data_IF_886269910798
#
_entry.id   IF_886269910798
#
_cell.length_a   1.000
_cell.length_b   1.000
_cell.length_c   1.000
_cell.angle_alpha   90.00
_cell.angle_beta   90.00
_cell.angle_gamma   90.00
#
_symmetry.space_group_name_H-M   'P 1'
#
loop_
_entity.id
_entity.type
_entity.pdbx_description
1 polymer ?
#
# COMPACT_ATOMS: atom_id res chain seq x y z
N UNK A 1 -23.97 -7.57 -20.01
CA UNK A 1 -23.40 -7.41 -20.69
C UNK A 1 -21.53 -8.17 -20.00
N UNK A 2 -20.70 -9.06 -21.07
CA UNK A 2 -19.41 -8.86 -20.74
C UNK A 2 -19.04 -7.78 -20.87
N UNK A 3 -17.95 -7.24 -20.25
CA UNK A 3 -17.40 -5.59 -20.49
C UNK A 3 -16.36 -6.28 -21.97
N UNK A 4 -16.14 -5.44 -22.79
CA UNK A 4 -15.24 -6.23 -23.91
C UNK A 4 -13.79 -6.03 -23.28
N UNK A 5 -13.39 -7.03 -24.12
CA UNK A 5 -11.75 -7.06 -23.78
C UNK A 5 -10.63 -6.51 -24.83
N UNK A 6 -9.65 -6.17 -24.46
CA UNK A 6 -8.89 -5.73 -25.26
C UNK A 6 -7.21 -6.09 -25.16
N UNK A 7 -6.50 -5.69 -26.10
CA UNK A 7 -5.18 -6.38 -26.54
C UNK A 7 -4.44 -4.46 -26.54
N UNK A 8 -3.58 -4.38 -25.76
CA UNK A 8 -2.44 -3.14 -26.35
C UNK A 8 -1.24 -4.19 -26.69
N UNK A 9 -0.96 -3.79 -27.94
CA UNK A 9 0.86 -4.03 -28.76
C UNK A 9 2.02 -3.54 -27.73
N UNK A 10 2.93 -3.98 -27.13
CA UNK A 10 4.05 -3.02 -26.48
C UNK A 10 4.40 -1.98 -27.20
N UNK A 11 4.52 -2.20 -28.56
CA UNK A 11 4.90 -0.89 -29.37
C UNK A 11 4.07 -0.24 -29.34
N UNK A 12 2.72 -0.15 -29.19
CA UNK A 12 1.63 0.93 -29.38
C UNK A 12 1.63 1.12 -27.75
N UNK A 13 2.94 1.03 -27.27
CA UNK A 13 2.63 1.68 -25.55
C UNK A 13 2.51 3.16 -25.24
N UNK A 14 3.45 3.71 -26.22
CA UNK A 14 3.65 5.17 -25.99
C UNK A 14 2.55 6.21 -26.62
N UNK A 15 1.53 5.41 -27.63
CA UNK A 15 0.29 5.96 -27.95
C UNK A 15 -0.79 6.21 -27.17
N UNK A 16 -0.72 4.84 -26.00
CA UNK A 16 -1.86 4.47 -25.15
C UNK A 16 -1.11 5.55 -23.56
N UNK A 17 0.05 5.52 -23.55
CA UNK A 17 0.78 6.73 -22.60
C UNK A 17 0.13 8.08 -23.06
N UNK A 18 -0.15 8.33 -24.00
CA UNK A 18 -0.74 9.94 -24.85
C UNK A 18 -1.97 9.92 -24.55
N UNK A 19 -2.91 8.74 -24.81
CA UNK A 19 -4.43 8.97 -24.29
C UNK A 19 -4.26 9.42 -22.35
N UNK A 20 -3.52 8.62 -21.84
CA UNK A 20 -3.64 8.98 -20.71
C UNK A 20 -3.21 9.72 -20.15
N UNK A 21 -2.19 10.60 -20.77
CA UNK A 21 -1.50 11.73 -20.67
C UNK A 21 -2.70 13.27 -21.09
N UNK A 22 -3.81 12.81 -21.93
CA UNK A 22 -5.01 13.57 -22.36
C UNK A 22 -5.88 13.59 -21.15
N UNK A 23 -5.18 12.92 -20.50
CA UNK A 23 -6.66 13.25 -18.91
C UNK A 23 -6.27 13.72 -18.09
N UNK A 24 -4.92 13.36 -17.87
CA UNK A 24 -4.37 14.36 -16.98
C UNK A 24 -2.44 14.19 -16.37
N UNK A 25 -2.29 14.70 -15.25
CA UNK A 25 -0.70 14.02 -14.79
C UNK A 25 -0.45 12.51 -14.69
N UNK A 26 0.29 11.57 -15.46
CA UNK A 26 0.86 10.90 -15.20
C UNK A 26 1.73 10.03 -14.38
N UNK A 27 1.80 9.92 -13.34
CA UNK A 27 2.65 9.19 -12.54
C UNK A 27 2.90 7.40 -12.93
N UNK A 28 4.28 6.98 -12.86
CA UNK A 28 4.57 5.94 -13.11
C UNK A 28 5.70 5.59 -12.25
N UNK A 29 6.12 3.99 -11.79
CA UNK A 29 7.64 3.67 -11.24
C UNK A 29 8.55 4.11 -12.07
N UNK A 30 9.05 4.85 -11.75
CA UNK A 30 10.75 5.37 -12.25
C UNK A 30 11.68 4.37 -11.44
N UNK A 31 13.39 4.11 -11.76
CA UNK A 31 14.03 3.61 -11.44
C UNK A 31 15.11 5.42 -10.72
N UNK A 32 15.06 5.08 -9.49
CA UNK A 32 15.79 6.29 -9.00
C UNK A 32 17.16 5.80 -8.36
N UNK A 33 17.41 4.95 -7.93
CA UNK A 33 18.85 4.32 -7.91
C UNK A 33 19.08 2.85 -8.11
N UNK A 34 19.98 2.51 -7.89
CA UNK A 34 20.61 1.13 -8.34
C UNK A 34 19.20 -0.12 -7.98
N UNK A 35 18.85 -0.16 -7.15
CA UNK A 35 18.23 -0.86 -6.54
C UNK A 35 16.67 -0.59 -6.06
N UNK A 36 16.05 0.61 -6.64
CA UNK A 36 15.12 1.47 -5.84
C UNK A 36 13.99 2.57 -6.88
N UNK A 37 12.69 1.87 -6.69
CA UNK A 37 11.94 2.39 -7.61
C UNK A 37 11.14 3.67 -6.66
N UNK A 38 10.36 4.69 -7.39
CA UNK A 38 9.83 5.71 -6.88
C UNK A 38 8.69 6.21 -7.94
N UNK A 39 7.36 6.20 -8.13
CA UNK A 39 6.40 6.50 -8.32
C UNK A 39 6.86 8.48 -8.42
N UNK A 40 7.58 8.54 -9.99
CA UNK A 40 7.30 9.83 -10.29
C UNK A 40 6.58 10.32 -11.69
N UNK A 41 6.22 11.67 -11.67
CA UNK A 41 5.45 11.99 -13.02
C UNK A 41 6.38 11.55 -14.49
N UNK A 42 5.72 10.92 -15.38
CA UNK A 42 6.61 10.26 -16.77
C UNK A 42 6.12 10.86 -17.57
N UNK A 43 6.91 11.46 -18.92
CA UNK A 43 6.53 12.37 -20.39
C UNK A 43 6.45 11.15 -21.40
N UNK A 44 7.23 10.27 -21.31
CA UNK A 44 7.46 9.10 -22.59
C UNK A 44 7.72 7.56 -21.55
N UNK A 45 7.36 6.39 -22.51
CA UNK A 45 7.24 4.97 -22.11
C UNK A 45 8.07 4.81 -21.31
N UNK A 46 9.77 5.47 -21.90
CA UNK A 46 11.17 4.88 -21.69
C UNK A 46 11.17 4.79 -19.80
N UNK A 47 10.74 5.73 -19.54
CA UNK A 47 10.93 6.50 -18.40
C UNK A 47 10.54 5.48 -17.35
N UNK A 48 9.26 4.67 -17.61
CA UNK A 48 8.19 3.35 -17.21
C UNK A 48 9.40 2.60 -16.76
N UNK A 49 9.80 2.14 -15.16
CA UNK A 49 10.30 1.17 -15.15
C UNK A 49 8.61 -0.56 -14.95
N UNK A 50 9.04 -1.00 -15.99
CA UNK A 50 7.33 -1.90 -15.88
C UNK A 50 8.07 -3.05 -15.04
N UNK A 51 9.43 -3.55 -15.07
CA UNK A 51 10.57 -4.02 -14.13
C UNK A 51 9.80 -3.88 -12.27
N UNK A 52 9.42 -2.62 -11.85
CA UNK A 52 9.33 -2.66 -10.83
C UNK A 52 8.38 -3.30 -9.79
N UNK A 53 8.68 -4.17 -9.27
CA UNK A 53 7.44 -5.08 -8.61
C UNK A 53 7.71 -3.96 -6.95
N UNK A 54 8.57 -3.02 -6.40
CA UNK A 54 8.54 -2.75 -5.31
C UNK A 54 9.04 -1.16 -5.84
N UNK A 55 7.56 0.34 -5.13
CA UNK A 55 8.60 1.67 -4.89
C UNK A 55 8.51 1.40 -3.34
N UNK A 56 9.76 2.83 -2.90
CA UNK A 56 9.89 2.75 -1.97
C UNK A 56 8.86 3.29 -1.21
N UNK A 57 8.02 4.25 -1.95
CA UNK A 57 6.86 4.31 -1.36
C UNK A 57 5.52 3.93 -2.35
N UNK A 58 4.33 3.46 -1.36
CA UNK A 58 3.23 2.87 -2.31
C UNK A 58 2.40 4.18 -2.95
N UNK A 59 1.62 3.65 -3.56
CA UNK A 59 0.88 4.36 -4.19
C UNK A 59 -0.28 5.56 -2.89
N UNK A 60 -0.24 4.68 -1.76
CA UNK A 60 -0.85 5.97 -0.89
C UNK A 60 -0.48 7.39 -0.61
N UNK A 61 0.69 7.76 -1.00
CA UNK A 61 1.27 8.75 -0.85
C UNK A 61 0.36 9.59 -1.83
N UNK A 62 -0.05 9.58 -3.14
CA UNK A 62 -0.95 10.27 -3.13
C UNK A 62 -2.28 10.69 -2.86
N UNK A 63 -2.70 10.25 -1.97
CA UNK A 63 -4.40 10.27 -1.55
C UNK A 63 -3.55 10.89 -0.19
N UNK A 64 -3.15 10.08 0.45
CA UNK A 64 -2.59 10.19 1.97
C UNK A 64 -0.63 10.63 2.03
N UNK A 65 -0.21 11.90 1.82
CA UNK A 65 0.74 12.70 1.74
C UNK A 65 1.66 12.68 2.85
N UNK A 66 2.38 12.19 3.48
CA UNK A 66 3.50 12.60 4.73
C UNK A 66 3.67 13.41 5.47
N UNK A 67 3.20 14.72 4.78
CA UNK A 67 2.43 16.06 5.38
C UNK A 67 1.67 16.96 4.78
N UNK A 68 0.69 17.37 5.69
CA UNK A 68 -1.06 17.52 5.02
C UNK A 68 -1.29 18.92 5.95
N UNK A 69 -1.57 20.34 5.30
CA UNK A 69 -1.81 21.34 6.54
C UNK A 69 -3.71 21.50 6.63
N UNK A 70 -3.83 20.73 7.45
CA UNK A 70 -5.71 20.54 7.90
C UNK A 70 -5.49 22.26 7.99
N UNK A 71 -5.70 22.79 8.92
CA UNK A 71 -5.60 23.84 9.85
C UNK A 71 -4.38 25.35 9.56
N UNK A 72 -5.02 26.40 8.83
CA UNK A 72 -3.97 27.65 9.31
C UNK A 72 -4.66 28.76 10.43
N UNK A 73 -3.90 29.31 11.23
CA UNK A 73 -4.07 29.71 12.55
C UNK A 73 -3.60 31.56 11.70
N UNK A 74 -4.39 32.33 10.65
CA UNK A 74 -3.79 33.72 10.43
C UNK A 74 -4.91 34.48 10.77
N UNK A 75 -4.37 35.81 11.06
CA UNK A 75 -4.99 37.12 11.71
C UNK A 75 -5.94 36.89 12.45
N UNK A 76 -5.52 35.82 13.56
CA UNK A 76 -6.45 35.56 14.67
C UNK A 76 -7.59 34.62 14.28
N UNK A 77 -8.07 34.45 12.86
CA UNK A 77 -8.72 33.40 12.71
C UNK A 77 -8.63 31.69 12.13
N UNK A 78 -9.65 30.81 12.21
CA UNK A 78 -9.06 29.40 12.41
C UNK A 78 -9.59 29.53 10.82
N UNK A 79 -8.78 28.85 9.62
CA UNK A 79 -9.09 28.65 8.26
C UNK A 79 -9.18 27.22 8.01
N UNK A 80 -9.95 26.41 7.86
CA UNK A 80 -9.24 24.98 7.09
C UNK A 80 -8.78 25.19 5.67
N UNK A 81 -7.99 24.26 5.67
CA UNK A 81 -7.33 24.15 4.67
C UNK A 81 -7.59 22.63 3.69
N UNK A 82 -8.40 22.75 2.89
CA UNK A 82 -8.91 21.96 2.07
C UNK A 82 -8.55 22.02 0.48
N UNK A 83 -7.05 21.85 -0.07
CA UNK A 83 -6.60 21.40 -1.16
C UNK A 83 -7.36 21.32 -2.55
N UNK A 84 -7.54 21.90 -3.56
CA UNK A 84 -8.50 21.41 -4.68
C UNK A 84 -7.52 19.95 -5.35
N UNK A 85 -7.78 19.30 -5.63
CA UNK A 85 -6.51 17.78 -6.05
C UNK A 85 -6.44 18.03 -7.42
N UNK A 86 -5.87 18.13 -7.80
CA UNK A 86 -5.72 17.80 -9.65
C UNK A 86 -5.59 16.78 -9.66
N UNK A 87 -6.43 16.31 -11.02
CA UNK A 87 -6.51 14.99 -11.82
C UNK A 87 -5.39 14.23 -12.00
N UNK A 88 -5.33 13.61 -11.50
CA UNK A 88 -3.69 12.29 -11.48
C UNK A 88 -4.15 11.24 -12.10
N UNK A 89 -3.46 10.54 -12.92
CA UNK A 89 -3.50 8.71 -13.75
C UNK A 89 -2.15 8.48 -13.16
N UNK A 90 -2.52 7.29 -12.07
CA UNK A 90 -1.56 6.63 -11.24
C UNK A 90 -1.37 4.91 -12.04
N UNK A 91 -0.24 5.14 -12.85
CA UNK A 91 -0.09 3.78 -13.69
C UNK A 91 0.99 3.04 -12.91
N UNK A 92 0.83 1.70 -13.06
CA UNK A 92 1.71 0.41 -12.55
C UNK A 92 1.18 0.28 -11.09
N UNK A 93 0.39 0.39 -10.89
CA UNK A 93 -0.14 -0.15 -9.16
C UNK A 93 -0.30 -1.70 -9.43
N UNK A 94 0.12 -2.26 -8.53
CA UNK A 94 -0.23 -3.74 -8.41
C UNK A 94 -1.04 -4.19 -7.93
N UNK A 95 -1.74 -5.90 -8.20
CA UNK A 95 -2.55 -6.39 -6.98
C UNK A 95 -2.40 -5.91 -5.58
N UNK A 96 -1.57 -6.30 -4.89
CA UNK A 96 -1.13 -6.01 -3.40
C UNK A 96 -1.69 -4.40 -2.95
N UNK A 97 -1.01 -3.60 -4.04
CA UNK A 97 -1.06 -2.09 -3.79
C UNK A 97 -2.37 -1.95 -3.98
N UNK A 98 -3.23 -2.06 -4.90
CA UNK A 98 -4.59 -2.19 -4.81
C UNK A 98 -5.78 -2.49 -3.77
N UNK A 99 -5.53 -3.32 -3.29
CA UNK A 99 -6.14 -4.12 -2.04
C UNK A 99 -5.48 -3.37 -0.81
N UNK A 100 -4.40 -2.46 -0.81
CA UNK A 100 -4.07 -1.71 0.01
C UNK A 100 -5.10 -0.41 0.22
N UNK A 101 -4.71 -0.02 -0.88
CA UNK A 101 -5.96 1.44 -1.28
C UNK A 101 -7.17 1.30 -0.76
N UNK A 102 -7.97 -0.12 -1.15
CA UNK A 102 -9.39 -0.45 -0.60
C UNK A 102 -9.29 -0.87 0.46
N UNK A 103 -8.51 -1.34 1.63
CA UNK A 103 -8.10 -1.26 2.94
C UNK A 103 -8.29 0.00 3.40
N UNK A 104 -7.47 1.13 2.74
CA UNK A 104 -7.61 2.84 3.62
C UNK A 104 -8.46 3.13 2.67
N UNK A 105 -9.31 3.22 1.78
CA UNK A 105 -11.00 3.44 1.15
C UNK A 105 -11.84 3.05 2.38
N UNK A 106 -11.64 2.16 3.01
CA UNK A 106 -12.62 1.64 3.81
C UNK A 106 -12.11 2.15 5.32
N UNK A 107 -11.29 2.78 5.64
CA UNK A 107 -10.32 3.37 6.76
C UNK A 107 -11.39 4.88 7.10
N UNK A 108 -11.08 5.28 5.65
CA UNK A 108 -11.24 6.83 5.63
C UNK A 108 -12.37 7.62 5.15
N UNK A 109 -13.02 6.14 4.63
CA UNK A 109 -14.75 6.20 4.35
C UNK A 109 -15.68 6.36 5.62
N UNK A 110 -14.77 5.97 6.40
CA UNK A 110 -15.67 5.66 8.06
C UNK A 110 -15.95 6.92 8.48
N UNK A 111 -17.80 6.80 8.96
CA UNK A 111 -18.22 8.59 9.65
C UNK A 111 -17.77 8.88 10.48
N UNK A 112 -17.20 10.04 10.39
CA UNK A 112 -17.28 11.01 9.61
C UNK A 112 -15.98 10.93 8.40
N UNK A 113 -16.13 10.66 7.14
CA UNK A 113 -15.13 10.47 6.08
C UNK A 113 -14.29 11.66 5.98
N UNK A 114 -12.78 11.66 5.73
CA UNK A 114 -11.77 12.21 5.76
C UNK A 114 -11.93 12.72 3.99
N UNK A 115 -12.29 13.87 4.07
CA UNK A 115 -12.60 14.97 3.16
C UNK A 115 -11.36 15.18 2.01
N UNK A 116 -10.14 14.86 2.91
CA UNK A 116 -8.51 15.01 2.47
C UNK A 116 -8.07 13.96 1.58
N UNK A 117 -8.50 13.05 2.12
CA UNK A 117 -8.34 11.93 1.43
C UNK A 117 -9.25 11.60 0.21
N UNK A 118 -10.39 11.68 -0.01
CA UNK A 118 -11.35 10.69 -0.47
C UNK A 118 -11.61 12.11 -1.56
N UNK A 119 -11.11 13.30 -1.58
CA UNK A 119 -11.31 14.60 -2.42
C UNK A 119 -10.00 14.06 -3.78
N UNK A 120 -8.57 13.49 -3.09
CA UNK A 120 -7.68 13.08 -4.05
C UNK A 120 -7.75 11.68 -4.52
N UNK A 121 -9.04 11.10 -3.59
CA UNK A 121 -9.24 9.33 -4.30
C UNK A 121 -10.22 9.30 -5.52
N UNK A 122 -11.16 10.26 -4.98
CA UNK A 122 -11.90 10.66 -6.48
C UNK A 122 -11.68 11.81 -7.67
N UNK A 123 -10.37 12.20 -7.33
CA UNK A 123 -10.09 13.02 -8.56
C UNK A 123 -8.62 12.21 -8.84
N UNK A 124 -8.56 10.79 -8.90
CA UNK A 124 -7.63 10.50 -9.83
C UNK A 124 -8.25 8.88 -10.43
N UNK A 125 -7.40 8.32 -11.51
CA UNK A 125 -7.46 7.26 -12.08
C UNK A 125 -6.49 6.37 -11.99
N UNK A 126 -6.75 5.17 -11.38
CA UNK A 126 -5.86 3.74 -11.27
C UNK A 126 -5.96 3.40 -12.46
N UNK A 127 -4.57 2.83 -12.83
CA UNK A 127 -4.41 2.16 -13.94
C UNK A 127 -3.17 0.93 -13.10
N UNK A 128 -3.98 -0.38 -13.45
CA UNK A 128 -3.20 -0.74 -12.62
C UNK A 128 -2.29 -1.97 -13.36
N UNK A 129 -1.20 -2.48 -12.99
CA UNK A 129 -0.44 -3.73 -13.61
C UNK A 129 -0.24 -4.71 -13.23
N UNK A 130 -0.31 -6.09 -13.53
CA UNK A 130 0.12 -7.38 -13.38
C UNK A 130 1.64 -7.49 -12.55
N UNK A 131 2.03 -8.39 -12.19
CA UNK A 131 3.48 -8.53 -11.70
C UNK A 131 3.80 -10.01 -11.36
N UNK A 132 4.93 -10.75 -11.51
CA UNK A 132 5.69 -11.98 -10.94
C UNK A 132 5.90 -11.43 -9.32
N UNK A 133 5.42 -12.76 -8.52
CA UNK A 133 6.32 -12.73 -7.05
C UNK A 133 8.05 -12.57 -7.03
N UNK A 134 8.56 -12.23 -5.97
CA UNK A 134 9.72 -12.54 -5.46
C UNK A 134 9.86 -13.26 -4.13
N UNK A 135 10.77 -14.05 -3.65
CA UNK A 135 10.99 -14.59 -2.45
C UNK A 135 10.12 -14.12 -1.18
N UNK A 136 10.07 -12.59 -1.55
CA UNK A 136 9.20 -11.77 0.15
C UNK A 136 7.94 -11.37 -0.46
N UNK A 137 7.11 -12.04 -1.52
CA UNK A 137 6.43 -11.76 -1.42
C UNK A 137 5.45 -13.01 -1.03
N UNK A 138 3.85 -12.71 -0.49
CA UNK A 138 3.51 -13.78 0.07
C UNK A 138 1.41 -13.03 0.33
N UNK A 139 1.39 -12.25 -1.24
CA UNK A 139 0.02 -11.74 -0.92
C UNK A 139 -0.95 -12.70 -1.20
N UNK A 140 -0.52 -14.20 -1.96
CA UNK A 140 -1.42 -15.14 -1.77
C UNK A 140 -1.54 -15.47 -1.07
N UNK A 141 -1.07 -15.53 -0.02
CA UNK A 141 -1.55 -16.42 1.33
C UNK A 141 -2.54 -15.10 2.18
N UNK A 142 -2.12 -13.78 1.93
CA UNK A 142 -3.21 -12.95 2.21
C UNK A 142 -4.80 -12.58 1.15
N UNK A 143 -4.41 -13.36 0.28
CA UNK A 143 -5.79 -13.41 -0.53
C UNK A 143 -6.05 -11.81 -1.51
N UNK A 144 -4.82 -11.35 -1.60
CA UNK A 144 -5.04 -9.96 -2.27
C UNK A 144 -3.77 -10.22 -3.47
N UNK A 145 -3.80 -11.02 -3.98
CA UNK A 145 -2.65 -11.07 -5.38
C UNK A 145 -3.52 -11.21 -6.37
N UNK A 146 -4.87 -10.74 -6.70
CA UNK A 146 -5.74 -10.71 -7.67
C UNK A 146 -6.18 -9.25 -7.65
N UNK A 147 -6.09 -8.39 -8.93
CA UNK A 147 -7.14 -7.61 -8.85
C UNK A 147 -8.39 -7.37 -9.19
N UNK A 148 -9.43 -7.55 -8.70
CA UNK A 148 -10.60 -8.00 -8.16
C UNK A 148 -11.77 -6.38 -7.88
N UNK A 149 -10.75 -5.50 -7.31
CA UNK A 149 -11.18 -4.01 -7.27
C UNK A 149 -9.68 -3.06 -7.32
N UNK A 150 -10.57 -1.84 -7.43
CA UNK A 150 -9.91 -0.35 -6.75
C UNK A 150 -8.99 0.11 -7.91
N UNK A 151 -9.49 -0.06 -9.31
CA UNK A 151 -8.82 0.18 -10.34
C UNK A 151 -10.01 1.06 -11.31
N UNK A 152 -9.22 1.41 -12.13
CA UNK A 152 -10.35 1.80 -13.20
C UNK A 152 -10.02 0.82 -14.74
N UNK A 153 -8.70 1.20 -14.75
CA UNK A 153 -8.03 -0.19 -16.23
C UNK A 153 -7.26 -1.05 -15.34
N UNK A 154 -7.02 -2.53 -15.60
CA UNK A 154 -5.75 -3.26 -15.69
C UNK A 154 -5.24 -4.09 -16.77
N UNK A 155 -3.98 -3.53 -16.85
CA UNK A 155 -3.27 -4.30 -17.66
C UNK A 155 -2.05 -5.95 -17.02
N UNK A 156 -2.49 -6.53 -17.81
CA UNK A 156 -1.91 -8.23 -17.73
C UNK A 156 -0.66 -8.20 -18.93
N UNK A 157 0.44 -7.84 -18.42
CA UNK A 157 1.46 -8.79 -19.20
C UNK A 157 1.45 -9.99 -19.79
N UNK A 158 1.12 -9.97 -21.13
CA UNK A 158 1.06 -11.53 -22.00
C UNK A 158 1.83 -11.91 -22.94
N UNK A 159 3.11 -11.36 -23.02
CA UNK A 159 4.80 -11.10 -23.21
C UNK A 159 5.22 -10.47 -25.03
N UNK A 160 3.93 -9.85 -25.58
CA UNK A 160 4.17 -9.55 -26.38
C UNK A 160 3.44 -7.78 -26.74
N UNK A 161 2.51 -7.88 -25.40
CA UNK A 161 1.47 -7.01 -25.43
C UNK A 161 0.82 -7.15 -24.04
N UNK A 162 -0.03 -6.55 -23.44
CA UNK A 162 -1.01 -6.66 -22.30
C UNK A 162 -2.72 -6.91 -22.69
N UNK A 163 -3.20 -7.62 -22.30
CA UNK A 163 -4.66 -8.07 -22.16
C UNK A 163 -5.22 -6.80 -20.92
N UNK A 164 -5.92 -6.20 -21.63
CA UNK A 164 -6.52 -4.64 -20.91
C UNK A 164 -7.67 -4.79 -20.73
N UNK A 165 -8.41 -4.51 -19.14
CA UNK A 165 -9.84 -4.71 -18.86
C UNK A 165 -10.22 -3.62 -18.19
N UNK A 166 -11.05 -2.82 -18.50
CA UNK A 166 -11.57 -1.56 -17.86
C UNK A 166 -12.68 -1.96 -16.93
N UNK A 167 -12.69 -1.63 -15.88
CA UNK A 167 -13.57 -1.85 -14.57
C UNK A 167 -14.20 -0.24 -14.54
N UNK A 168 -13.92 0.97 -14.27
CA UNK A 168 -14.92 1.79 -14.05
C UNK A 168 -15.14 2.73 -15.36
N UNK A 169 -16.72 3.17 -15.15
CA UNK A 169 -17.17 4.04 -16.35
C UNK A 169 -16.26 4.59 -17.06
N UNK A 170 -14.99 5.49 -16.46
CA UNK A 170 -14.19 5.93 -16.72
C UNK A 170 -12.95 5.30 -17.58
N UNK A 171 -12.46 4.49 -17.08
CA UNK A 171 -11.66 3.31 -17.61
C UNK A 171 -12.47 2.57 -18.79
N UNK A 172 -13.59 2.25 -19.09
CA UNK A 172 -14.02 1.68 -20.18
C UNK A 172 -14.06 2.65 -21.13
N UNK A 173 -14.73 4.01 -21.02
CA UNK A 173 -14.77 5.24 -21.81
C UNK A 173 -12.75 5.25 -22.79
N UNK A 174 -12.07 5.75 -21.82
CA UNK A 174 -10.95 5.32 -21.67
C UNK A 174 -10.92 4.43 -22.85
N UNK A 175 -10.89 2.86 -22.42
CA UNK A 175 -10.66 1.81 -23.13
C UNK A 175 -11.41 1.81 -24.73
N UNK A 176 -12.72 2.38 -24.49
CA UNK A 176 -13.25 2.41 -25.75
C UNK A 176 -12.89 3.34 -27.03
N UNK A 177 -12.56 4.67 -26.51
CA UNK A 177 -11.67 5.98 -27.17
C UNK A 177 -10.39 5.57 -27.78
N UNK A 178 -9.61 4.93 -27.15
CA UNK A 178 -8.32 4.29 -27.50
C UNK A 178 -8.37 2.90 -28.30
N UNK A 179 -9.62 2.27 -28.29
CA UNK A 179 -9.95 1.25 -29.34
C UNK A 179 -9.94 1.91 -30.80
N UNK A 180 -11.20 2.88 -30.46
CA UNK A 180 -11.76 3.67 -31.93
C UNK A 180 -10.30 4.54 -32.63
N UNK A 181 -9.49 4.64 -31.59
CA UNK A 181 -7.97 5.76 -32.63
C UNK A 181 -6.82 4.70 -32.42
N UNK A 182 -7.42 2.83 -33.15
CA UNK A 182 -6.80 2.10 -32.94
C UNK A 182 -5.32 1.94 -32.54
N UNK A 183 -5.20 2.36 -30.92
CA UNK A 183 -3.97 2.13 -30.07
C UNK A 183 -4.75 0.87 -29.61
N UNK A 184 -5.71 0.34 -29.40
CA UNK A 184 -6.00 -1.15 -28.79
C UNK A 184 -6.72 -1.99 -29.72
N UNK A 185 -6.80 -2.91 -30.19
CA UNK A 185 -7.16 -4.36 -30.83
C UNK A 185 -8.21 -4.84 -29.87
N UNK A 186 -8.88 -5.90 -30.32
CA UNK A 186 -9.62 -6.73 -29.89
C UNK A 186 -8.86 -7.65 -29.02
N UNK A 187 -9.26 -8.31 -27.61
CA UNK A 187 -8.23 -9.50 -27.43
C UNK A 187 -8.81 -10.80 -28.50
N UNK A 188 -7.94 -11.37 -28.91
CA UNK A 188 -8.35 -12.66 -29.75
C UNK A 188 -8.13 -13.76 -28.72
N UNK A 189 -8.58 -15.18 -29.16
CA UNK A 189 -8.62 -16.29 -28.11
C UNK A 189 -6.67 -16.57 -27.58
N UNK A 190 -6.14 -16.66 -28.36
CA UNK A 190 -4.43 -16.31 -27.95
C UNK A 190 -3.95 -15.50 -26.88
N UNK A 191 -4.75 -14.60 -27.08
CA UNK A 191 -4.88 -13.72 -25.69
C UNK A 191 -5.51 -13.60 -24.41
N UNK A 192 -6.53 -14.34 -24.76
CA UNK A 192 -7.04 -15.03 -23.08
C UNK A 192 -6.57 -15.84 -23.03
N UNK A 193 -5.71 -17.20 -23.87
CA UNK A 193 -5.52 -18.22 -23.32
C UNK A 193 -3.91 -18.01 -22.39
N UNK A 194 -2.90 -16.78 -23.15
CA UNK A 194 -1.90 -16.57 -22.40
C UNK A 194 -2.20 -15.49 -21.14
N UNK A 195 -3.33 -14.84 -21.09
CA UNK A 195 -4.11 -14.73 -19.64
C UNK A 195 -4.47 -15.51 -18.69
N UNK A 196 -4.90 -16.30 -19.03
CA UNK A 196 -4.89 -17.62 -18.09
C UNK A 196 -3.56 -18.26 -17.53
N UNK A 197 -2.84 -18.36 -18.59
CA UNK A 197 -0.99 -19.03 -18.10
C UNK A 197 -0.73 -18.08 -17.56
N UNK A 198 -0.34 -16.71 -17.71
CA UNK A 198 -0.16 -15.77 -16.85
C UNK A 198 -0.46 -16.08 -15.63
N UNK A 199 -1.81 -15.96 -15.26
CA UNK A 199 -2.34 -16.00 -13.94
C UNK A 199 -1.94 -17.66 -12.66
N UNK A 200 -1.74 -18.79 -13.68
CA UNK A 200 -1.52 -19.81 -13.56
C UNK A 200 0.35 -20.02 -12.92
N UNK A 201 0.50 -19.45 -13.79
CA UNK A 201 2.49 -19.56 -13.90
C UNK A 201 3.13 -18.27 -12.15
N UNK A 202 2.14 -17.31 -12.48
CA UNK A 202 1.90 -16.44 -11.00
C UNK A 202 2.08 -17.05 -9.99
N UNK A 203 0.89 -17.71 -9.82
CA UNK A 203 -0.08 -18.65 -8.74
C UNK A 203 1.53 -19.64 -8.53
N UNK A 204 2.04 -20.59 -8.79
CA UNK A 204 2.96 -21.42 -9.03
C UNK A 204 4.24 -20.73 -8.66
N UNK A 205 4.70 -19.37 -9.20
CA UNK A 205 5.77 -18.52 -8.57
C UNK A 205 6.41 -17.99 -7.17
N UNK A 206 4.91 -18.06 -6.03
CA UNK A 206 5.03 -18.14 -4.82
C UNK A 206 5.92 -18.86 -4.19
N UNK A 207 7.04 -18.33 -4.16
CA UNK A 207 8.29 -19.58 -2.54
C UNK A 207 8.10 -19.76 -1.40
N UNK A 208 7.30 -18.90 -1.16
CA UNK A 208 7.05 -18.11 0.38
C UNK A 208 5.22 -18.03 0.80
N UNK A 209 4.51 -18.51 2.17
CA UNK A 209 3.52 -18.09 2.18
C UNK A 209 3.18 -19.06 3.73
N UNK A 210 1.80 -18.87 3.81
CA UNK A 210 1.57 -19.51 5.45
C UNK A 210 -0.35 -19.69 4.93
N UNK A 211 -0.86 -20.44 5.86
CA UNK A 211 -2.44 -20.70 5.66
C UNK A 211 -2.76 -19.45 6.50
N UNK A 212 -3.79 -18.72 6.22
CA UNK A 212 -4.41 -17.92 7.32
C UNK A 212 -5.46 -18.56 8.05
N UNK A 213 -5.67 -19.70 7.98
CA UNK A 213 -6.87 -20.86 9.06
C UNK A 213 -6.83 -20.21 9.89
N UNK A 214 -7.38 -19.87 10.95
CA UNK A 214 -7.11 -19.44 12.39
C UNK A 214 -6.03 -18.41 12.95
N UNK A 215 -5.52 -18.02 12.04
CA UNK A 215 -4.38 -16.84 12.34
C UNK A 215 -4.71 -15.73 13.30
N UNK A 216 -6.07 -15.56 13.64
CA UNK A 216 -6.27 -14.65 14.79
C UNK A 216 -6.42 -15.12 15.74
N UNK A 217 -6.75 -16.40 16.10
CA UNK A 217 -6.91 -16.97 17.20
C UNK A 217 -5.18 -18.25 17.76
N UNK A 218 -4.16 -17.98 16.35
CA UNK A 218 -2.77 -18.18 17.01
C UNK A 218 -2.19 -17.11 17.45
N UNK A 219 -2.69 -15.73 16.89
CA UNK A 219 -1.85 -14.83 17.83
C UNK A 219 -1.93 -14.43 19.01
N UNK A 220 -2.99 -14.77 19.26
CA UNK A 220 -3.72 -14.64 20.89
C UNK A 220 -3.08 -15.39 21.55
N UNK A 221 -3.04 -16.83 21.37
CA UNK A 221 -3.00 -17.86 21.87
C UNK A 221 -1.03 -17.78 22.34
N UNK A 222 -0.53 -17.29 20.74
CA UNK A 222 1.08 -17.28 20.95
C UNK A 222 1.24 -15.92 21.61
N UNK A 223 0.50 -15.08 22.40
CA UNK A 223 1.10 -13.51 22.50
C UNK A 223 2.08 -13.64 23.29
N UNK A 224 2.68 -14.70 24.26
CA UNK A 224 3.98 -14.90 25.38
C UNK A 224 4.95 -15.79 24.38
N UNK A 225 4.90 -15.78 22.98
CA UNK A 225 5.67 -16.90 22.28
C UNK A 225 7.03 -16.00 22.58
N UNK A 226 7.88 -16.91 23.19
CA UNK A 226 9.14 -16.29 23.39
C UNK A 226 10.23 -15.39 21.95
N UNK A 227 9.63 -15.87 20.73
CA UNK A 227 10.05 -15.26 19.31
C UNK A 227 10.29 -14.07 19.70
N UNK A 228 8.85 -13.27 20.59
CA UNK A 228 8.86 -11.90 20.63
C UNK A 228 9.85 -11.14 21.21
N UNK A 229 10.42 -11.52 22.30
CA UNK A 229 11.20 -11.20 23.21
C UNK A 229 12.77 -10.97 21.85
N UNK A 230 12.76 -12.12 20.94
CA UNK A 230 14.32 -12.19 20.46
C UNK A 230 13.76 -11.16 19.11
N UNK A 231 12.96 -10.75 18.75
CA UNK A 231 12.56 -10.07 17.77
C UNK A 231 12.73 -8.41 18.01
N UNK A 232 12.40 -8.18 19.29
CA UNK A 232 11.65 -7.16 20.24
C UNK A 232 13.32 -6.46 20.38
N UNK A 233 14.18 -7.48 20.92
CA UNK A 233 15.59 -7.23 21.16
C UNK A 233 16.55 -6.64 20.05
N UNK A 234 16.06 -7.41 18.97
CA UNK A 234 16.67 -6.45 17.27
C UNK A 234 15.89 -5.65 16.85
N UNK A 235 14.93 -5.60 17.35
CA UNK A 235 14.19 -3.89 16.68
C UNK A 235 15.08 -2.77 16.93
N UNK A 236 15.03 -1.81 16.00
CA UNK A 236 15.45 -0.72 16.55
C UNK A 236 15.10 0.43 16.61
N UNK A 237 13.57 -0.20 16.83
CA UNK A 237 12.14 0.89 16.70
C UNK A 237 12.01 2.19 15.90
N UNK A 238 12.96 2.06 14.64
CA UNK A 238 13.30 3.28 13.87
C UNK A 238 11.81 3.70 12.57
N UNK A 239 10.96 2.30 12.98
CA UNK A 239 9.34 3.18 12.19
C UNK A 239 9.42 2.98 10.66
N UNK A 240 10.95 1.95 10.05
CA UNK A 240 10.80 2.44 8.50
C UNK A 240 10.04 1.31 8.17
N UNK A 241 9.07 0.21 8.75
CA UNK A 241 7.89 -0.48 8.11
C UNK A 241 6.69 0.11 8.12
N UNK A 242 6.25 1.23 8.33
CA UNK A 242 4.91 1.92 8.08
C UNK A 242 5.01 3.20 6.85
N UNK A 243 6.34 3.77 6.75
CA UNK A 243 6.06 4.30 5.19
C UNK A 243 5.89 3.84 4.17
N UNK A 244 6.79 2.74 4.16
CA UNK A 244 6.82 1.75 3.22
C UNK A 244 5.54 0.73 3.12
N UNK A 245 4.88 0.75 3.73
CA UNK A 245 3.40 0.30 4.13
C UNK A 245 2.34 0.08 3.39
N UNK A 246 1.31 -0.24 2.43
CA UNK A 246 0.47 0.48 2.00
C UNK A 246 -0.74 0.71 2.67
N UNK A 247 -0.70 -0.07 3.76
CA UNK A 247 -2.02 0.06 4.71
C UNK A 247 -2.07 0.46 5.90
N UNK A 248 -0.70 1.36 5.86
CA UNK A 248 -0.34 2.27 7.47
C UNK A 248 -0.70 3.73 7.27
N UNK A 249 -1.41 4.22 8.31
CA UNK A 249 -2.13 5.40 8.05
C UNK A 249 -2.19 5.93 9.84
N UNK A 250 -1.61 5.67 10.53
CA UNK A 250 -0.65 6.25 11.45
C UNK A 250 -0.36 7.94 10.87
N UNK A 251 -0.87 8.40 11.99
CA UNK A 251 -0.26 10.40 12.36
C UNK A 251 -0.11 10.63 13.42
N UNK A 252 0.65 11.85 13.45
CA UNK A 252 0.53 13.09 14.45
C UNK A 252 0.15 14.54 13.99
N UNK A 253 -1.04 15.22 15.26
CA UNK A 253 -1.07 16.26 14.84
C UNK A 253 0.03 17.61 15.07
N UNK A 254 1.32 18.13 13.87
CA UNK A 254 1.86 18.67 14.78
C UNK A 254 1.62 20.20 14.10
N UNK A 255 1.50 21.26 15.86
CA UNK A 255 1.26 22.40 15.12
C UNK A 255 3.10 23.64 15.15
N UNK A 256 3.09 24.24 13.88
CA UNK A 256 3.98 24.71 13.63
C UNK A 256 3.79 26.43 13.12
N UNK A 257 4.34 26.81 14.48
CA UNK A 257 4.51 28.32 14.35
C UNK A 257 5.55 28.54 13.43
N UNK A 258 4.31 30.13 12.81
CA UNK A 258 5.26 30.74 11.91
C UNK A 258 6.44 31.51 12.53
N UNK A 259 7.67 31.98 12.02
CA UNK A 259 8.79 32.66 12.86
C UNK A 259 8.51 34.22 12.84
N UNK A 260 7.54 34.56 11.37
CA UNK A 260 7.25 36.31 11.64
C UNK A 260 6.10 36.46 12.89
N UNK A 261 6.19 37.53 13.68
CA UNK A 261 5.47 38.04 14.35
C UNK A 261 4.74 39.50 13.70
N UNK A 262 3.46 38.86 13.89
CA UNK A 262 2.93 39.88 13.63
C UNK A 262 3.11 41.44 14.67
N UNK A 263 2.58 42.16 14.31
CA UNK A 263 3.23 43.80 15.51
C UNK A 263 2.54 43.59 16.32
N UNK A 264 0.95 43.10 16.75
CA UNK A 264 0.20 42.74 18.07
C UNK A 264 0.73 41.65 18.89
N UNK A 265 1.86 40.61 18.36
CA UNK A 265 2.15 39.48 19.50
C UNK A 265 1.59 38.20 19.05
N UNK A 266 0.35 38.33 17.91
CA UNK A 266 0.33 36.93 16.93
C UNK A 266 0.84 36.77 15.82
N UNK A 267 0.86 35.06 15.99
CA UNK A 267 1.47 35.11 15.14
C UNK A 267 1.39 33.68 14.13
N UNK A 268 1.28 33.60 12.78
CA UNK A 268 0.73 32.95 12.15
C UNK A 268 0.66 30.97 12.60
N UNK A 269 0.05 30.65 12.45
CA UNK A 269 0.59 29.07 12.70
C UNK A 269 -0.33 28.00 11.52
N UNK A 270 0.52 26.73 11.56
CA UNK A 270 -0.60 25.68 10.96
C UNK A 270 -0.54 24.35 11.63
N UNK A 271 -1.67 23.73 11.30
CA UNK A 271 -1.70 22.64 12.31
C UNK A 271 -1.96 21.44 10.89
N UNK A 272 -0.66 20.76 10.83
CA UNK A 272 -0.21 19.40 10.13
C UNK A 272 -0.45 18.07 10.83
N UNK A 273 -1.45 17.72 9.65
CA UNK A 273 -1.25 15.75 9.49
C UNK A 273 0.40 15.59 9.46
N UNK A 274 0.94 14.86 10.04
CA UNK A 274 2.79 13.87 9.43
C UNK A 274 2.12 12.77 10.32
N UNK A 275 2.62 11.55 9.18
CA UNK A 275 2.74 10.38 8.85
C UNK A 275 3.68 10.39 10.38
N UNK A 276 3.09 8.89 11.27
CA UNK A 276 3.85 8.80 12.32
C UNK A 276 3.77 6.99 12.75
N UNK A 277 4.43 6.79 13.46
CA UNK A 277 4.83 4.77 13.42
C UNK A 277 4.75 4.56 15.21
N UNK A 278 3.39 3.52 15.09
CA UNK A 278 3.81 2.51 15.81
C UNK A 278 4.78 2.30 16.89
N UNK A 279 5.93 2.10 15.80
CA UNK A 279 7.48 1.89 16.98
C UNK A 279 8.28 2.94 17.33
N UNK A 280 7.55 3.84 17.08
CA UNK A 280 8.34 5.31 18.09
C UNK A 280 7.73 4.79 19.43
N UNK A 281 8.64 5.96 20.64
CA UNK A 281 8.18 5.25 21.73
C UNK A 281 6.97 6.74 22.03
N UNK A 282 6.91 7.72 21.48
CA UNK A 282 5.97 8.77 21.60
C UNK A 282 4.45 8.07 20.95
N UNK A 283 4.35 7.80 20.02
CA UNK A 283 2.78 6.92 19.68
C UNK A 283 1.94 6.37 20.61
N UNK A 284 2.72 5.95 21.15
CA UNK A 284 2.23 5.29 22.73
C UNK A 284 2.01 5.65 24.30
N UNK A 285 2.55 7.10 24.31
CA UNK A 285 2.67 8.11 25.24
C UNK A 285 1.21 9.10 25.42
N UNK A 286 0.96 8.63 26.91
CA UNK A 286 -0.04 9.70 27.09
C UNK A 286 0.04 10.85 27.80
N UNK A 287 -0.99 11.91 28.31
CA UNK A 287 -0.71 13.23 29.61
C UNK A 287 -0.46 11.84 30.77
N UNK A 288 0.84 12.52 31.59
CA UNK A 288 0.81 11.97 32.80
C UNK A 288 2.23 10.80 32.76
N UNK A 289 3.04 11.28 31.85
CA UNK A 289 4.27 10.42 31.31
C UNK A 289 3.99 8.92 31.27
N UNK A 290 2.74 8.27 31.19
CA UNK A 290 2.19 6.75 30.93
C UNK A 290 2.27 6.63 29.58
N UNK A 291 2.84 4.90 29.06
CA UNK A 291 3.50 4.67 27.86
C UNK A 291 2.73 3.62 27.71
N UNK A 292 1.84 3.28 27.10
CA UNK A 292 0.93 1.85 26.93
C UNK A 292 1.78 0.46 26.29
N UNK A 293 3.22 1.11 25.94
CA UNK A 293 3.99 0.30 25.05
C UNK A 293 5.98 0.69 24.90
N UNK A 294 5.90 1.14 26.14
CA UNK A 294 7.38 1.39 26.53
C UNK A 294 8.30 0.52 25.83
N UNK A 295 8.45 -0.86 26.06
CA UNK A 295 9.24 -1.65 25.61
C UNK A 295 9.41 -1.42 23.50
N UNK A 296 10.58 -2.35 22.83
CA UNK A 296 10.16 -2.66 22.07
C UNK A 296 9.09 -3.74 21.19
N UNK A 297 9.45 -5.16 22.28
CA UNK A 297 8.94 -5.76 22.40
C UNK A 297 7.40 -5.54 22.30
N UNK A 298 6.54 -4.79 23.13
CA UNK A 298 5.22 -4.38 22.82
C UNK A 298 5.16 -3.79 21.74
N UNK A 299 5.77 -2.88 21.21
CA UNK A 299 5.26 -2.21 20.29
C UNK A 299 5.49 -2.99 19.12
N UNK A 300 5.93 -3.90 18.64
CA UNK A 300 6.66 -5.05 17.78
C UNK A 300 4.88 -5.76 18.03
N UNK A 301 4.81 -6.16 19.10
CA UNK A 301 3.51 -7.49 18.86
C UNK A 301 2.37 -6.46 18.51
N UNK A 302 2.57 -4.93 19.26
CA UNK A 302 1.57 -4.27 18.54
C UNK A 302 1.31 -4.07 17.20
N UNK A 303 2.33 -4.12 16.61
CA UNK A 303 2.03 -3.83 14.88
C UNK A 303 2.22 -5.61 14.08
N UNK A 304 2.49 -6.57 14.55
CA UNK A 304 2.40 -7.75 13.97
C UNK A 304 0.60 -8.04 14.58
N UNK A 305 0.02 -7.57 15.53
CA UNK A 305 -1.51 -7.76 15.49
C UNK A 305 -2.05 -7.18 15.08
N UNK A 306 -1.82 -5.93 14.80
CA UNK A 306 -2.65 -4.84 13.99
C UNK A 306 -2.80 -5.12 12.14
N UNK A 307 -1.67 -6.17 11.93
CA UNK A 307 -0.77 -6.28 10.31
C UNK A 307 -2.25 -7.74 10.04
N UNK A 308 -2.12 -9.11 10.95
CA UNK A 308 -2.29 -10.12 10.95
C UNK A 308 -3.98 -10.32 11.55
N UNK A 309 -4.00 -9.52 12.91
CA UNK A 309 -5.27 -9.67 13.28
C UNK A 309 -6.13 -8.59 12.69
N UNK A 310 -5.78 -8.00 12.48
CA UNK A 310 -6.74 -6.32 12.11
C UNK A 310 -7.02 -5.64 13.23
N UNK A 311 -8.49 -4.85 12.87
CA UNK A 311 -9.02 -4.25 14.14
C UNK A 311 -9.86 -5.56 15.31
N UNK A 312 -9.74 -5.15 16.08
CA UNK A 312 -11.07 -6.01 16.70
C UNK A 312 -12.41 -5.65 16.61
N UNK A 313 -13.12 -4.38 16.36
CA UNK A 313 -14.33 -3.92 17.27
C UNK A 313 -14.74 -3.08 15.62
N UNK A 314 -14.63 -3.26 14.63
CA UNK A 314 -14.83 -2.34 13.63
C UNK A 314 -15.09 -3.16 12.20
N UNK A 315 -13.67 -3.06 11.65
CA UNK A 315 -14.11 -3.21 9.97
C UNK A 315 -13.61 -5.05 9.80
N UNK A 316 -13.32 -5.84 10.78
CA UNK A 316 -13.05 -7.15 11.01
C UNK A 316 -12.23 -8.17 9.87
N UNK A 317 -11.44 -7.25 9.15
CA UNK A 317 -10.28 -7.67 7.74
C UNK A 317 -8.71 -7.48 8.31
N UNK A 318 -7.87 -8.25 8.00
CA UNK A 318 -6.23 -8.01 8.18
C UNK A 318 -5.98 -7.37 7.13
N UNK A 319 -5.20 -5.91 7.60
CA UNK A 319 -4.66 -5.23 6.73
C UNK A 319 -3.18 -5.55 6.61
N UNK A 320 -2.66 -6.36 6.58
CA UNK A 320 -1.76 -6.82 5.44
C UNK A 320 -1.65 -7.14 4.12
N UNK A 321 -1.67 -7.22 2.96
CA UNK A 321 -1.39 -7.42 1.88
C UNK A 321 -0.08 -8.21 1.29
N UNK A 322 0.36 -8.37 2.32
CA UNK A 322 1.75 -9.62 1.86
C UNK A 322 2.57 -8.91 0.49
N UNK A 323 2.76 -7.60 0.81
CA UNK A 323 3.87 -7.10 -0.75
C UNK A 323 5.35 -7.37 -0.38
N UNK A 324 5.48 -7.71 0.95
CA UNK A 324 7.20 -7.59 1.57
C UNK A 324 7.82 -6.40 1.61
N UNK A 325 7.38 -5.00 1.37
CA UNK A 325 8.10 -3.90 1.52
C UNK A 325 8.92 -3.81 2.77
N UNK A 326 7.92 -4.24 4.04
CA UNK A 326 8.63 -4.23 5.23
C UNK A 326 9.59 -5.26 4.91
N UNK A 327 9.30 -6.45 5.18
CA UNK A 327 10.73 -7.74 4.91
C UNK A 327 11.90 -6.75 4.01
N UNK A 328 11.87 -6.32 2.75
CA UNK A 328 12.60 -5.77 1.99
C UNK A 328 13.41 -4.78 2.40
N UNK A 329 12.91 -3.44 3.41
CA UNK A 329 13.08 -2.39 3.91
C UNK A 329 13.86 -2.32 5.37
N UNK A 330 13.80 -4.11 5.94
CA UNK A 330 14.08 -3.84 7.51
C UNK A 330 15.79 -3.73 7.61
N UNK A 331 15.84 -2.70 8.22
CA UNK A 331 17.55 -3.33 8.54
C UNK A 331 18.25 -4.54 9.21
N UNK A 332 17.48 -4.64 10.26
CA UNK A 332 17.83 -5.79 11.00
C UNK A 332 16.95 -6.85 10.85
N UNK A 333 15.87 -7.17 8.85
CA UNK A 333 16.01 -8.38 8.92
C UNK A 333 14.86 -9.63 10.21
N UNK A 334 14.05 -8.49 10.74
CA UNK A 334 13.03 -9.10 12.05
C UNK A 334 11.69 -9.22 11.21
N UNK A 335 11.14 -8.59 10.60
CA UNK A 335 9.89 -8.98 9.94
C UNK A 335 9.77 -9.65 8.59
N UNK A 336 10.16 -10.34 8.58
CA UNK A 336 9.66 -11.54 7.95
C UNK A 336 8.44 -12.29 8.71
N UNK A 337 7.40 -11.76 8.22
CA UNK A 337 6.06 -11.99 8.88
C UNK A 337 5.51 -13.57 8.20
N UNK A 338 6.41 -14.22 7.04
CA UNK A 338 5.79 -15.82 6.89
C UNK A 338 6.84 -16.41 7.99
N UNK A 339 8.10 -16.39 7.95
CA UNK A 339 9.16 -17.02 9.53
C UNK A 339 8.30 -16.81 10.42
N UNK A 340 7.54 -15.61 10.84
CA UNK A 340 6.72 -15.57 12.52
C UNK A 340 5.38 -16.25 12.32
N UNK A 341 4.98 -16.09 11.56
CA UNK A 341 3.69 -16.72 11.49
C UNK A 341 3.63 -18.65 10.99
N UNK A 342 4.62 -18.52 10.54
CA UNK A 342 5.11 -19.96 11.13
C UNK A 342 5.70 -20.41 11.71
N UNK A 343 6.44 -19.76 12.57
CA UNK A 343 6.71 -20.20 14.25
C UNK A 343 5.95 -20.37 15.24
N UNK A 344 4.54 -19.37 14.95
CA UNK A 344 3.48 -19.39 15.83
C UNK A 344 2.58 -20.38 15.61
N UNK A 345 2.56 -20.89 14.03
CA UNK A 345 1.95 -22.43 14.17
C UNK A 345 2.02 -23.53 14.19
N UNK A 346 3.32 -23.70 14.55
CA UNK A 346 4.08 -24.77 15.02
C UNK A 346 3.81 -25.10 16.63
N UNK A 347 2.69 -26.22 16.80
CA UNK A 347 2.65 -26.39 17.74
C UNK A 347 4.04 -27.17 18.47
N UNK A 348 4.19 -26.63 19.49
CA UNK A 348 5.46 -26.51 20.60
C UNK A 348 5.19 -27.88 21.00
N UNK A 349 6.49 -28.45 20.60
CA UNK A 349 6.71 -30.16 20.72
C UNK A 349 6.71 -30.07 22.32
N UNK A 350 6.10 -30.41 23.38
CA UNK A 350 6.34 -30.82 24.76
C UNK A 350 7.84 -30.87 24.81
N UNK A 351 8.17 -30.56 25.81
CA UNK A 351 9.50 -30.97 26.43
C UNK A 351 9.03 -31.42 27.62
N UNK A 352 8.46 -32.88 27.01
CA UNK A 352 8.19 -34.16 27.63
C UNK A 352 9.77 -35.05 27.90
N UNK A 353 11.00 -34.19 28.59
CA UNK A 353 12.00 -35.28 28.89
C UNK A 353 12.63 -34.55 29.77
N UNK A 354 12.11 -34.79 31.65
CA UNK A 354 13.34 -34.12 32.34
C UNK A 354 12.66 -34.31 33.45
N UNK A 355 11.59 -34.68 34.20
CA UNK A 355 11.61 -35.18 35.78
C UNK A 355 12.40 -36.53 36.14
N UNK A 356 13.86 -36.51 36.86
CA UNK A 356 14.24 -37.93 37.39
C UNK A 356 13.29 -38.50 38.55
N UNK A 357 13.19 -39.66 37.87
CA UNK A 357 13.04 -40.71 38.88
C UNK A 357 12.46 -40.31 40.56
#
# INVERSE_FOLDING_TARGET
MLSPTYFLPKERFPDFLNALKSLGQVFAPVKVSKQSYSFKAVEKASEIAFEALRTILPPKKFFYPQSETLVKFEDGEIKECIEEPVFKVIFGVHPCDLAGLGIMDTIFEDSPGDTHYLRKRRTSMIIGLSCMPDKHCFCQSMGTDCPEKGYDVFLTDIEDGYFIEGKSSQGQKLLADAFADKVLERAREAHKDRYKRFWLDRSEAFETGFKVDNLRSTMDLEWENPVWEELGDRCLSCGNCTPVCPTCYCFDLVDVAALSSKQDGSGDAERRREWDSCQFVGFAKVAGDYNFRPGPVDRLKFWYRHKLHGFDDAYGFKTCVGCGRCTVSCPSGIDDIVKVVNILQVARQEKDEGQPK
#
